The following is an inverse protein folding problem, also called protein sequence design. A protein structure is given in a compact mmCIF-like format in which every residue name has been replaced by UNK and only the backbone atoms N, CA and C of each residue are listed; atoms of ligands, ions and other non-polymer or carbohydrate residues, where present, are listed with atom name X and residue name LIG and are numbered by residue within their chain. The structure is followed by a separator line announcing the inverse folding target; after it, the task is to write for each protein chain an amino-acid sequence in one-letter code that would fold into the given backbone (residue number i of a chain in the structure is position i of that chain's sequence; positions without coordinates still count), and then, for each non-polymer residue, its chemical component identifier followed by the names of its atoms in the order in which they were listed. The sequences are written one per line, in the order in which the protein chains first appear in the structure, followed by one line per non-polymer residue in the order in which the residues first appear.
data_IF_480522328240
#
_entry.id   IF_480522328240
#
_cell.length_a   1.000
_cell.length_b   1.000
_cell.length_c   1.000
_cell.angle_alpha   90.00
_cell.angle_beta   90.00
_cell.angle_gamma   90.00
#
_symmetry.space_group_name_H-M   'P 1'
#
loop_
_entity.id
_entity.type
_entity.pdbx_description
1 polymer ?
#
# COMPACT_ATOMS: atom_id res chain seq x y z
N UNK A 1 9.26 -9.92 -4.52
CA UNK A 1 8.44 -10.94 -4.12
C UNK A 1 6.57 -10.14 -4.11
N UNK A 2 5.79 -10.51 -5.30
CA UNK A 2 4.75 -10.28 -5.54
C UNK A 2 3.94 -10.77 -4.56
N UNK A 3 3.21 -9.85 -3.58
CA UNK A 3 2.02 -10.48 -2.38
C UNK A 3 1.22 -11.34 -3.28
N UNK A 4 0.56 -10.69 -4.62
CA UNK A 4 -0.90 -11.80 -4.64
C UNK A 4 -0.11 -13.30 -5.59
N UNK A 5 0.99 -13.49 -5.86
CA UNK A 5 1.35 -15.07 -5.96
C UNK A 5 2.25 -15.85 -5.22
N UNK A 6 2.49 -15.14 -3.98
CA UNK A 6 2.73 -16.26 -2.22
C UNK A 6 1.66 -17.24 -2.06
N UNK A 7 1.59 -18.15 -2.33
CA UNK A 7 0.88 -19.14 -2.07
C UNK A 7 0.57 -19.87 -0.26
N UNK A 8 1.59 -19.19 0.22
CA UNK A 8 1.69 -18.50 1.66
C UNK A 8 0.39 -17.77 2.28
N UNK A 9 -0.13 -16.96 1.64
CA UNK A 9 -0.76 -16.22 2.16
C UNK A 9 -2.30 -16.27 1.04
N UNK A 10 -2.20 -17.30 0.39
CA UNK A 10 -3.96 -17.66 -0.65
C UNK A 10 -4.44 -17.85 0.55
N UNK A 11 -4.68 -17.80 1.78
CA UNK A 11 -6.06 -17.95 3.12
C UNK A 11 -6.12 -16.65 3.57
N UNK A 12 -5.13 -15.25 3.17
CA UNK A 12 -5.26 -14.27 3.60
C UNK A 12 -6.46 -13.40 2.93
N UNK A 13 -7.20 -14.19 1.17
CA UNK A 13 -8.42 -13.68 0.96
C UNK A 13 -9.41 -13.30 1.47
N UNK A 14 -9.26 -14.49 2.04
CA UNK A 14 -10.42 -14.66 2.84
C UNK A 14 -10.57 -14.15 4.44
N UNK A 15 -9.66 -13.49 4.62
CA UNK A 15 -9.51 -13.05 6.72
C UNK A 15 -10.62 -11.48 6.33
N UNK A 16 -11.25 -11.62 7.67
CA UNK A 16 -12.34 -10.46 7.68
C UNK A 16 -11.25 -9.15 7.73
N UNK A 17 -11.83 -8.15 6.98
CA UNK A 17 -10.80 -6.68 7.07
C UNK A 17 -9.46 -6.90 5.86
N UNK A 18 -9.56 -7.77 5.32
CA UNK A 18 -8.13 -7.74 4.56
C UNK A 18 -8.58 -8.00 3.30
N UNK A 19 -7.81 -6.80 2.57
CA UNK A 19 -7.75 -6.85 0.63
C UNK A 19 -6.37 -7.02 0.04
N UNK A 20 -6.01 -8.35 -0.24
CA UNK A 20 -5.25 -8.49 -1.16
C UNK A 20 -4.90 -8.00 -2.28
N UNK A 21 -4.72 -6.53 -2.23
CA UNK A 21 -4.53 -5.46 -3.86
C UNK A 21 -3.65 -4.87 -3.69
N UNK A 22 -3.03 -4.46 -4.28
CA UNK A 22 -1.92 -2.86 -4.97
C UNK A 22 -2.49 -1.42 -4.79
N UNK A 23 -2.50 -1.01 -3.90
CA UNK A 23 -2.96 0.28 -3.46
C UNK A 23 -2.74 0.85 -2.30
N UNK A 24 -2.02 -0.28 -1.32
CA UNK A 24 -1.69 0.18 -0.27
C UNK A 24 -0.15 -0.08 0.41
N UNK A 25 0.05 1.59 0.95
CA UNK A 25 1.43 1.72 1.14
C UNK A 25 1.70 1.75 3.09
N UNK A 26 2.79 1.18 3.12
CA UNK A 26 2.77 1.59 5.11
C UNK A 26 3.62 3.04 5.02
N UNK A 27 3.44 3.34 6.06
CA UNK A 27 3.92 4.51 6.87
C UNK A 27 4.74 4.44 7.88
N UNK A 28 6.12 4.73 7.21
CA UNK A 28 7.32 4.68 8.44
C UNK A 28 7.77 5.37 8.41
N UNK A 29 8.56 5.85 9.66
CA UNK A 29 9.11 7.04 10.52
C UNK A 29 10.28 6.90 10.94
N UNK A 30 11.42 7.03 10.71
CA UNK A 30 12.76 6.64 11.57
C UNK A 30 12.87 4.98 11.61
N UNK A 31 12.41 4.32 10.46
CA UNK A 31 11.85 2.66 10.79
C UNK A 31 10.74 2.45 11.83
N UNK A 32 10.20 3.18 12.24
CA UNK A 32 9.06 2.90 12.97
C UNK A 32 7.48 2.95 11.97
N UNK A 33 6.52 1.94 12.44
CA UNK A 33 5.53 1.78 11.31
C UNK A 33 4.68 2.70 12.26
N UNK A 34 3.66 3.39 11.42
CA UNK A 34 3.05 4.12 12.34
C UNK A 34 1.29 4.13 12.00
N UNK A 35 1.04 3.35 10.28
CA UNK A 35 -0.11 3.09 9.81
C UNK A 35 0.41 3.20 8.20
N UNK A 36 -1.01 3.20 7.24
CA UNK A 36 -0.94 2.95 6.12
C UNK A 36 -1.64 4.17 4.89
N UNK A 37 -0.88 3.79 3.97
CA UNK A 37 -2.08 4.96 3.09
C UNK A 37 -2.65 3.78 1.92
N UNK A 38 -4.40 4.08 1.78
CA UNK A 38 -4.90 2.77 1.01
C UNK A 38 -5.73 3.70 0.53
N UNK A 39 -5.22 3.20 -1.14
CA UNK A 39 -6.03 4.00 -2.10
C UNK A 39 -6.83 2.82 -3.33
N UNK A 40 -7.66 3.43 -3.99
CA UNK A 40 -8.72 2.56 -4.72
C UNK A 40 -9.38 2.95 -5.78
N UNK A 41 -9.92 3.04 -6.81
CA UNK A 41 -10.91 3.31 -7.81
C UNK A 41 -10.13 4.05 -9.14
N UNK A 42 -8.98 3.49 -9.45
CA UNK A 42 -8.41 3.41 -10.32
C UNK A 42 -8.61 2.33 -11.17
N UNK A 43 -9.18 2.94 -12.88
CA UNK A 43 -8.80 1.58 -13.91
C UNK A 43 -7.59 0.61 -13.62
N UNK A 44 -7.78 -0.45 -14.02
CA UNK A 44 -6.21 -1.59 -13.61
C UNK A 44 -5.50 -0.76 -15.75
N UNK A 45 -4.36 -1.41 -15.35
CA UNK A 45 -3.00 -0.98 -16.35
C UNK A 45 -2.64 -2.11 -16.47
N UNK A 46 -2.08 -2.65 -16.09
CA UNK A 46 -0.90 -3.82 -16.17
C UNK A 46 -1.41 -4.78 -15.20
N UNK A 47 -2.50 -4.57 -14.37
CA UNK A 47 -2.56 -5.40 -12.88
C UNK A 47 -3.91 -4.56 -11.87
N UNK A 48 -4.58 -5.48 -11.80
CA UNK A 48 -5.69 -4.89 -10.79
C UNK A 48 -5.13 -4.07 -9.42
N UNK A 49 -5.31 -2.44 -9.22
CA UNK A 49 -4.97 -1.93 -8.42
C UNK A 49 -3.17 -1.43 -8.58
N UNK A 50 -2.74 -1.44 -9.48
CA UNK A 50 -1.46 -0.92 -10.39
C UNK A 50 -1.18 0.89 -10.20
N UNK A 51 -1.84 1.16 -10.79
CA UNK A 51 -2.52 2.35 -11.05
C UNK A 51 -3.14 3.34 -9.19
N UNK A 52 -3.64 2.90 -8.82
CA UNK A 52 -3.62 2.98 -7.24
C UNK A 52 -2.42 2.68 -6.28
N UNK A 53 -1.67 1.79 -6.37
CA UNK A 53 -0.34 1.76 -6.07
C UNK A 53 0.42 2.65 -6.08
N UNK A 54 0.63 3.30 -7.48
CA UNK A 54 1.60 4.18 -7.84
C UNK A 54 1.09 5.64 -7.46
N UNK A 55 -0.84 6.14 -6.80
CA UNK A 55 -0.82 6.93 -6.18
C UNK A 55 -0.70 7.01 -4.67
N UNK A 56 -0.81 6.05 -4.53
CA UNK A 56 -0.85 5.79 -2.79
C UNK A 56 0.79 6.16 -2.51
N UNK A 57 2.03 5.82 -3.74
CA UNK A 57 3.07 6.02 -3.47
C UNK A 57 3.43 7.92 -3.71
N UNK A 58 3.08 8.27 -4.85
CA UNK A 58 2.72 9.54 -5.01
C UNK A 58 2.41 10.39 -3.81
N UNK A 59 1.39 10.11 -3.04
CA UNK A 59 0.94 10.52 -1.87
C UNK A 59 1.91 10.91 -0.85
N UNK A 60 2.49 9.33 -0.51
CA UNK A 60 3.52 9.04 0.54
C UNK A 60 5.01 10.13 -0.06
N UNK A 61 5.20 10.01 -0.69
CA UNK A 61 6.01 10.62 -1.29
C UNK A 61 6.28 12.87 -1.24
N UNK A 62 5.04 12.89 -1.81
CA UNK A 62 4.52 14.28 -1.08
C UNK A 62 5.11 14.32 0.05
N UNK A 63 4.29 13.82 1.30
CA UNK A 63 4.35 14.42 2.49
C UNK A 63 5.68 13.78 3.85
N UNK A 64 6.38 12.85 2.88
CA UNK A 64 7.75 12.40 3.21
C UNK A 64 8.62 12.99 4.34
N UNK A 65 9.28 14.67 3.78
CA UNK A 65 9.87 15.46 4.26
C UNK A 65 9.07 15.78 5.73
N UNK A 66 7.44 16.12 5.73
CA UNK A 66 6.96 16.56 6.80
C UNK A 66 7.01 15.63 7.73
N UNK A 67 6.81 14.49 7.21
CA UNK A 67 6.78 13.25 8.88
C UNK A 67 7.91 12.62 8.94
N UNK A 68 8.73 12.99 8.01
CA UNK A 68 10.14 12.39 8.84
C UNK A 68 11.13 13.31 9.55
N UNK A 69 10.49 14.54 9.66
CA UNK A 69 11.20 15.90 10.47
C UNK A 69 10.29 16.80 11.11
N UNK A 70 9.08 15.91 11.65
CA UNK A 70 8.07 17.15 12.31
C UNK A 70 8.14 17.12 13.70
N UNK A 71 8.23 18.28 14.33
CA UNK A 71 8.77 18.46 15.61
C UNK A 71 7.92 17.95 16.64
#
# INVERSE_FOLDING_TARGET
MDLMTNPRLEHLNYAPGVLLLGGGVPVQIGGHFYGAIGVSGAPAEKRAGDIDDACARAGIDAIREAVEFAE
#
